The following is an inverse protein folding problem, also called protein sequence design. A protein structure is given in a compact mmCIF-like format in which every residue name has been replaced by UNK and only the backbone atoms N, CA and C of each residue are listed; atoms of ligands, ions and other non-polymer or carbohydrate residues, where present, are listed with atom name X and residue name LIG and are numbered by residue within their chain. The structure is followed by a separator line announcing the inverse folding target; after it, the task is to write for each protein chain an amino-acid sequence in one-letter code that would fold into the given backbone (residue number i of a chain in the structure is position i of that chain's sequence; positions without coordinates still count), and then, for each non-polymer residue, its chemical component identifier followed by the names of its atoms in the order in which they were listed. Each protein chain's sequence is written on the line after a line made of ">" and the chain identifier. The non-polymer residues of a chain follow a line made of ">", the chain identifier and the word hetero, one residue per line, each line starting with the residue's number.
data_IF_595452272163
#
_entry.id   IF_595452272163
#
_cell.length_a   1.000
_cell.length_b   1.000
_cell.length_c   1.000
_cell.angle_alpha   90.00
_cell.angle_beta   90.00
_cell.angle_gamma   90.00
#
_symmetry.space_group_name_H-M   'P 1'
#
loop_
_entity.id
_entity.type
_entity.pdbx_description
1 polymer ?
#
# COMPACT_ATOMS: atom_id res chain seq x y z
N UNK A 1 14.13 28.94 4.16
CA UNK A 1 13.07 27.55 3.24
C UNK A 1 11.74 29.03 3.57
N UNK A 2 11.65 29.28 1.87
CA UNK A 2 11.13 30.09 1.40
C UNK A 2 9.55 29.61 0.12
N UNK A 3 8.64 29.95 0.02
CA UNK A 3 7.72 29.57 -1.02
C UNK A 3 8.40 29.28 -2.22
N UNK A 4 9.44 29.73 -2.66
CA UNK A 4 10.28 29.73 -4.01
C UNK A 4 11.53 28.30 -3.93
N UNK A 5 11.36 28.33 -2.80
CA UNK A 5 12.02 26.30 -2.30
C UNK A 5 11.27 25.41 -2.57
N UNK A 6 9.98 25.54 -2.13
CA UNK A 6 8.69 24.86 -2.29
C UNK A 6 8.59 24.64 -3.68
N UNK A 7 8.50 25.96 -4.49
CA UNK A 7 8.10 26.09 -5.71
C UNK A 7 9.47 25.41 -7.07
N UNK A 8 10.90 25.38 -6.83
CA UNK A 8 11.85 24.81 -6.80
C UNK A 8 11.74 23.06 -6.82
N UNK A 9 11.22 23.03 -5.64
CA UNK A 9 11.51 21.21 -5.64
C UNK A 9 9.89 20.91 -6.59
N UNK A 10 8.91 21.21 -6.43
CA UNK A 10 7.89 20.51 -7.32
C UNK A 10 8.11 20.70 -8.78
N UNK A 11 8.30 21.70 -9.64
CA UNK A 11 9.23 22.15 -10.22
C UNK A 11 10.10 21.07 -11.20
N UNK A 12 10.94 20.73 -10.63
CA UNK A 12 12.09 19.68 -10.26
C UNK A 12 11.52 18.37 -10.35
N UNK A 13 10.97 18.35 -9.67
CA UNK A 13 10.13 16.52 -9.64
C UNK A 13 9.08 16.04 -10.33
N UNK A 14 8.64 17.40 -11.17
CA UNK A 14 7.37 17.45 -11.76
C UNK A 14 8.31 17.44 -13.57
N UNK A 15 9.55 17.80 -13.50
CA UNK A 15 10.27 17.83 -14.83
C UNK A 15 10.29 16.12 -14.85
N UNK A 16 11.05 16.86 -16.52
CA UNK A 16 11.55 15.71 -17.57
C UNK A 16 13.51 15.68 -17.14
N UNK A 17 13.43 16.18 -16.15
CA UNK A 17 15.12 16.42 -16.26
C UNK A 17 15.82 16.03 -15.11
N UNK A 18 14.88 14.95 -14.32
CA UNK A 18 15.19 14.69 -12.78
C UNK A 18 14.34 13.06 -12.83
N UNK A 19 14.74 12.10 -12.30
CA UNK A 19 14.50 10.53 -12.30
C UNK A 19 13.30 10.70 -11.00
N UNK A 20 12.21 11.17 -10.88
CA UNK A 20 11.58 11.42 -9.56
C UNK A 20 10.11 10.67 -9.36
N UNK A 21 10.42 9.54 -8.40
CA UNK A 21 9.38 8.92 -7.69
C UNK A 21 8.23 9.52 -7.36
N UNK A 22 8.16 11.19 -7.57
CA UNK A 22 6.72 11.86 -7.24
C UNK A 22 5.95 12.27 -8.71
N UNK A 23 7.61 12.27 -9.57
CA UNK A 23 6.49 12.70 -10.95
C UNK A 23 5.07 12.37 -11.72
N UNK A 24 5.22 10.91 -11.78
CA UNK A 24 3.52 10.64 -11.92
C UNK A 24 2.57 11.02 -10.79
N UNK A 25 2.40 11.35 -9.46
CA UNK A 25 2.02 11.83 -9.03
C UNK A 25 1.03 13.22 -9.07
N UNK A 26 2.58 14.01 -9.25
CA UNK A 26 2.37 15.53 -9.17
C UNK A 26 1.47 15.80 -10.60
N UNK A 27 2.52 15.17 -11.58
CA UNK A 27 1.50 15.44 -12.77
C UNK A 27 -0.26 15.04 -12.73
N UNK A 28 -0.14 14.19 -12.25
CA UNK A 28 -1.66 13.66 -12.37
C UNK A 28 -2.80 14.50 -11.42
N UNK A 29 -1.86 15.04 -10.12
CA UNK A 29 -2.80 15.93 -9.23
C UNK A 29 -2.77 17.34 -9.26
N UNK A 30 -1.70 17.69 -9.81
CA UNK A 30 -1.70 19.88 -10.10
C UNK A 30 -1.75 19.66 -11.47
N UNK A 31 -2.42 21.31 -11.91
CA UNK A 31 -2.52 22.10 -12.89
C UNK A 31 -1.26 22.70 -12.91
N UNK A 32 -0.64 23.50 -11.59
CA UNK A 32 0.17 24.05 -11.38
C UNK A 32 0.63 24.70 -9.90
N UNK A 33 1.96 25.28 -9.46
CA UNK A 33 2.37 25.71 -8.20
C UNK A 33 3.07 27.04 -8.88
N UNK A 34 2.68 28.18 -7.92
CA UNK A 34 3.05 29.52 -8.35
C UNK A 34 3.05 30.21 -7.00
N UNK A 35 4.24 30.57 -6.76
CA UNK A 35 4.64 31.50 -5.46
C UNK A 35 4.22 33.06 -5.61
N UNK A 36 3.40 33.49 -4.77
CA UNK A 36 2.62 35.08 -4.19
C UNK A 36 3.67 35.45 -3.54
N UNK A 37 4.75 35.11 -3.13
CA UNK A 37 6.19 36.07 -2.36
C UNK A 37 6.88 34.78 -1.54
N UNK A 38 7.41 35.81 -0.75
CA UNK A 38 8.61 34.45 -0.22
C UNK A 38 7.66 33.45 0.99
N UNK A 39 6.83 33.82 1.27
CA UNK A 39 5.70 32.97 2.28
C UNK A 39 4.11 32.50 1.72
N UNK A 40 4.31 32.75 0.53
CA UNK A 40 2.92 32.22 0.14
C UNK A 40 3.07 31.41 -1.17
N UNK A 41 2.52 30.54 -1.53
CA UNK A 41 2.30 29.94 -3.13
C UNK A 41 0.98 29.54 -2.73
N UNK A 42 0.10 29.32 -4.25
CA UNK A 42 -1.19 29.00 -4.53
C UNK A 42 -0.58 27.44 -5.28
N UNK A 43 -1.57 26.75 -4.78
CA UNK A 43 -1.66 24.90 -5.44
C UNK A 43 -3.10 25.66 -6.74
N UNK A 44 -3.13 25.87 -7.52
CA UNK A 44 -4.36 24.69 -8.54
C UNK A 44 -3.65 23.15 -8.77
N UNK A 45 -4.85 22.71 -8.48
CA UNK A 45 -5.18 21.30 -8.17
C UNK A 45 -6.05 20.78 -9.67
N UNK A 46 -5.99 19.77 -10.16
CA UNK A 46 -6.86 19.26 -11.47
C UNK A 46 -7.91 18.95 -11.05
N UNK A 47 -8.76 18.48 -9.81
CA UNK A 47 -9.55 17.92 -9.39
C UNK A 47 -9.52 18.41 -7.78
N UNK A 48 -11.13 18.49 -7.44
CA UNK A 48 -11.17 18.95 -5.98
C UNK A 48 -11.65 17.57 -4.79
N UNK A 49 -10.20 16.45 -4.86
CA UNK A 49 -10.04 15.52 -4.13
C UNK A 49 -9.44 15.41 -2.80
N UNK A 50 -10.22 14.84 -2.19
CA UNK A 50 -9.80 14.72 -0.49
C UNK A 50 -8.13 14.21 -0.18
N UNK A 51 -7.55 13.63 -1.45
CA UNK A 51 -6.36 12.60 -1.46
C UNK A 51 -5.22 13.26 -2.19
N UNK A 52 -5.93 14.77 -2.86
CA UNK A 52 -4.62 15.34 -3.72
C UNK A 52 -3.82 16.15 -2.98
N UNK A 53 -3.74 16.28 -1.80
CA UNK A 53 -2.94 17.33 -0.56
C UNK A 53 -1.69 15.98 -0.22
N UNK A 54 -2.36 15.36 0.17
CA UNK A 54 -1.42 14.16 0.61
C UNK A 54 -0.82 13.60 -0.09
N UNK A 55 -1.05 13.54 -1.48
CA UNK A 55 -0.75 12.55 -2.71
C UNK A 55 0.62 13.45 -3.27
N UNK A 56 0.51 14.49 -3.05
CA UNK A 56 1.47 15.46 -3.79
C UNK A 56 2.52 15.93 -2.31
N UNK A 57 2.26 15.34 -1.44
CA UNK A 57 3.19 15.92 -0.43
C UNK A 57 5.02 15.00 -0.39
N UNK A 58 5.22 15.79 -0.40
CA UNK A 58 7.22 15.59 -0.73
C UNK A 58 7.77 16.45 0.04
N UNK A 59 9.47 15.70 0.51
CA UNK A 59 10.71 16.46 1.13
C UNK A 59 10.70 17.59 0.44
N UNK A 60 10.86 19.39 0.94
CA UNK A 60 11.48 20.29 0.07
C UNK A 60 12.98 20.36 -0.27
N UNK A 61 13.53 20.48 -1.25
CA UNK A 61 15.16 20.96 -0.84
C UNK A 61 15.10 22.35 -1.10
N UNK A 62 16.34 22.59 -0.88
CA UNK A 62 17.22 24.28 -0.49
C UNK A 62 17.43 24.22 -1.68
N UNK A 63 16.62 25.57 -2.74
CA UNK A 63 16.75 25.80 -4.42
C UNK A 63 17.75 26.37 -4.21
N UNK A 64 18.95 27.35 -3.29
CA UNK A 64 20.10 28.05 -3.54
C UNK A 64 20.96 27.18 -3.67
N UNK A 65 21.02 25.93 -2.88
CA UNK A 65 21.99 25.10 -2.94
C UNK A 65 22.35 24.62 -4.46
N UNK A 66 21.42 24.72 -5.43
CA UNK A 66 21.63 23.85 -7.30
C UNK A 66 21.14 25.55 -7.83
N UNK A 67 20.63 26.10 -7.57
CA UNK A 67 20.95 27.85 -8.15
C UNK A 67 20.49 28.75 -6.86
N UNK A 68 21.37 29.38 -7.31
CA UNK A 68 21.40 30.73 -5.70
C UNK A 68 20.61 31.87 -6.44
N UNK A 69 20.37 31.87 -7.57
CA UNK A 69 19.09 32.73 -8.24
C UNK A 69 18.40 32.49 -8.43
N UNK A 70 17.54 31.51 -8.65
CA UNK A 70 16.25 30.77 -8.75
C UNK A 70 15.41 31.48 -7.88
N UNK A 71 15.44 31.43 -6.67
CA UNK A 71 14.36 32.35 -6.36
C UNK A 71 14.03 33.91 -6.93
N UNK A 72 14.96 34.80 -6.78
CA UNK A 72 14.77 36.38 -7.41
C UNK A 72 14.44 35.76 -9.08
N UNK A 73 14.65 34.90 -9.92
CA UNK A 73 14.17 34.45 -11.15
C UNK A 73 12.82 34.35 -11.05
N UNK A 74 12.53 33.35 -10.42
CA UNK A 74 11.14 32.94 -10.07
C UNK A 74 10.17 34.14 -9.44
N UNK A 75 10.78 35.42 -8.41
CA UNK A 75 10.48 36.24 -7.72
C UNK A 75 10.01 37.06 -9.19
N UNK A 76 10.34 37.67 -10.12
CA UNK A 76 10.64 38.34 -10.86
C UNK A 76 9.65 37.35 -12.42
N UNK A 77 9.60 36.27 -12.47
CA UNK A 77 8.89 35.95 -13.27
C UNK A 77 7.01 36.11 -12.62
N UNK A 78 6.89 35.87 -11.55
CA UNK A 78 5.78 35.82 -11.18
C UNK A 78 5.45 36.61 -10.25
N UNK A 79 3.81 37.21 -11.09
CA UNK A 79 3.62 38.71 -10.82
C UNK A 79 1.96 38.53 -10.31
N UNK A 80 1.59 37.96 -10.84
CA UNK A 80 -0.34 37.91 -10.34
C UNK A 80 -0.51 36.27 -9.80
N UNK A 81 0.33 35.15 -9.78
CA UNK A 81 0.03 34.32 -9.26
C UNK A 81 -0.84 33.30 -10.01
N UNK A 82 -1.32 33.62 -11.10
CA UNK A 82 -1.92 32.79 -12.27
C UNK A 82 -1.74 31.81 -12.51
N UNK A 83 -2.58 30.56 -13.18
CA UNK A 83 -1.85 29.23 -13.93
C UNK A 83 -1.56 29.99 -14.86
N UNK A 84 -2.40 30.74 -15.72
CA UNK A 84 -1.30 31.20 -16.88
C UNK A 84 0.09 31.50 -16.56
N UNK A 85 0.55 32.00 -15.82
CA UNK A 85 2.01 32.47 -15.46
C UNK A 85 2.55 30.99 -15.66
N UNK A 86 2.55 29.94 -14.74
CA UNK A 86 2.84 28.59 -14.37
C UNK A 86 3.10 28.17 -15.91
N UNK A 87 1.73 27.88 -16.71
CA UNK A 87 1.85 27.29 -17.70
C UNK A 87 3.25 28.30 -19.13
N UNK A 88 3.08 29.19 -18.86
CA UNK A 88 3.86 30.34 -19.97
C UNK A 88 5.74 29.82 -18.69
N UNK A 89 5.67 29.65 -17.99
CA UNK A 89 6.93 29.08 -17.21
C UNK A 89 7.27 27.94 -17.33
N UNK A 90 6.52 27.30 -17.65
CA UNK A 90 7.18 25.87 -18.18
C UNK A 90 7.21 25.81 -20.14
N UNK A 91 6.45 26.86 -20.50
CA UNK A 91 6.91 26.68 -21.63
C UNK A 91 8.43 28.35 -22.11
N UNK A 92 8.43 28.92 -21.52
CA UNK A 92 9.13 29.84 -21.93
C UNK A 92 10.85 30.04 -20.91
N UNK A 93 10.69 29.42 -20.22
CA UNK A 93 11.96 29.11 -19.46
C UNK A 93 12.84 27.60 -19.37
N UNK A 94 12.27 26.79 -19.91
CA UNK A 94 12.84 25.88 -20.16
C UNK A 94 14.24 25.47 -19.41
N UNK A 95 13.67 25.31 -17.95
CA UNK A 95 14.60 25.54 -16.52
C UNK A 95 15.42 24.07 -16.91
N UNK A 96 16.82 23.63 -16.74
CA UNK A 96 17.34 22.28 -16.57
C UNK A 96 17.60 22.28 -14.86
N UNK A 97 17.08 21.41 -14.19
CA UNK A 97 17.27 21.01 -13.27
C UNK A 97 18.21 19.46 -12.89
N UNK A 98 18.47 19.67 -14.59
CA UNK A 98 19.89 18.51 -14.20
C UNK A 98 20.92 18.73 -13.35
N UNK A 99 21.38 19.67 -12.68
CA UNK A 99 22.04 20.37 -11.46
C UNK A 99 21.78 19.65 -10.07
N UNK A 100 20.90 19.28 -10.03
CA UNK A 100 19.96 18.11 -8.93
C UNK A 100 20.96 16.63 -8.75
N UNK A 101 20.82 16.44 -9.84
CA UNK A 101 21.63 14.90 -10.42
C UNK A 101 23.21 14.46 -9.83
N UNK A 102 22.95 14.11 -9.03
CA UNK A 102 24.68 13.26 -8.35
C UNK A 102 25.45 14.67 -7.61
N UNK A 103 24.71 15.24 -7.03
CA UNK A 103 25.37 16.96 -6.37
C UNK A 103 25.59 16.38 -5.47
N UNK A 104 27.01 17.33 -5.25
CA UNK A 104 27.92 16.61 -3.64
C UNK A 104 26.94 16.68 -2.19
N UNK A 105 25.86 17.57 -2.47
CA UNK A 105 24.89 17.63 -1.27
C UNK A 105 24.21 16.47 -1.08
N UNK A 106 24.47 15.71 -1.97
CA UNK A 106 23.21 14.26 -2.33
C UNK A 106 24.07 13.46 -1.01
N UNK A 107 25.06 13.79 -0.44
CA UNK A 107 26.22 12.45 0.06
C UNK A 107 26.67 13.45 0.94
N UNK A 108 26.66 14.97 1.34
CA UNK A 108 27.06 15.44 2.27
C UNK A 108 25.76 17.05 2.35
N UNK A 109 24.74 16.92 2.92
CA UNK A 109 23.44 17.88 3.02
C UNK A 109 24.60 18.86 4.04
N UNK A 110 24.56 20.35 3.79
CA UNK A 110 25.45 21.44 4.15
C UNK A 110 23.97 22.13 5.11
N UNK A 111 22.91 22.07 4.30
CA UNK A 111 21.91 22.68 5.46
C UNK A 111 20.73 21.56 5.04
N UNK A 112 19.71 21.98 6.07
CA UNK A 112 18.60 20.91 6.56
C UNK A 112 17.33 22.20 7.42
N UNK A 113 16.13 21.70 7.26
CA UNK A 113 15.08 22.38 7.73
C UNK A 113 14.37 21.32 8.79
N UNK A 114 14.90 20.76 8.90
CA UNK A 114 14.24 19.50 9.98
C UNK A 114 14.84 19.40 10.93
N UNK A 115 14.36 18.17 11.72
CA UNK A 115 14.91 18.66 13.54
C UNK A 115 16.04 17.78 13.67
N UNK A 116 17.01 17.53 12.77
CA UNK A 116 18.33 16.45 12.59
C UNK A 116 19.03 17.61 11.37
N UNK A 117 20.59 17.48 11.28
CA UNK A 117 21.40 18.14 10.51
C UNK A 117 22.49 16.93 10.13
N UNK A 118 22.86 16.64 9.27
CA UNK A 118 23.85 15.81 8.48
C UNK A 118 25.33 16.39 9.48
N UNK A 119 25.63 14.59 9.95
CA UNK A 119 27.20 14.93 10.38
C UNK A 119 27.80 13.87 9.54
N UNK A 120 27.99 12.83 9.42
CA UNK A 120 29.13 11.88 8.56
C UNK A 120 27.88 10.85 8.06
N UNK A 121 28.61 10.09 6.70
CA UNK A 121 28.22 9.03 6.18
C UNK A 121 29.55 8.11 5.98
N UNK A 122 29.61 6.80 7.00
CA UNK A 122 30.37 6.14 6.57
C UNK A 122 29.70 5.02 5.83
N UNK A 123 30.22 4.78 4.57
CA UNK A 123 29.33 4.24 3.49
C UNK A 123 29.57 2.72 3.56
N UNK A 124 28.70 2.15 4.22
CA UNK A 124 28.16 0.36 4.17
C UNK A 124 28.37 0.24 5.59
N UNK A 125 28.57 1.53 6.59
CA UNK A 125 28.37 1.01 8.30
C UNK A 125 27.47 1.64 9.23
N UNK A 126 27.34 3.43 8.53
CA UNK A 126 26.38 4.07 9.35
C UNK A 126 26.13 5.70 8.58
N UNK A 127 24.34 6.06 8.75
CA UNK A 127 24.56 7.47 8.50
C UNK A 127 24.20 8.05 9.77
N UNK A 128 25.25 9.06 10.38
CA UNK A 128 25.19 10.08 11.89
C UNK A 128 24.61 11.33 11.56
N UNK A 129 23.34 11.71 12.09
CA UNK A 129 22.84 13.02 12.54
C UNK A 129 22.99 13.48 13.72
N UNK A 130 22.62 14.37 13.49
CA UNK A 130 22.74 15.62 15.18
C UNK A 130 21.65 16.22 15.09
N UNK A 131 21.38 16.73 16.58
CA UNK A 131 20.47 17.62 16.76
C UNK A 131 20.69 18.85 16.38
N UNK A 132 19.66 19.98 16.26
CA UNK A 132 19.93 21.57 15.56
C UNK A 132 20.63 22.16 17.12
N UNK A 133 20.09 21.55 17.94
CA UNK A 133 20.81 22.37 19.70
C UNK A 133 21.85 21.75 20.59
N UNK A 134 22.31 20.98 19.54
CA UNK A 134 23.92 20.80 20.16
C UNK A 134 24.25 19.42 20.78
N UNK A 135 23.33 18.19 21.37
CA UNK A 135 23.33 17.35 21.95
C UNK A 135 22.07 16.46 22.11
N UNK A 136 21.81 15.13 20.89
CA UNK A 136 21.54 14.15 20.60
C UNK A 136 22.09 13.74 18.98
N UNK A 137 22.63 12.92 19.19
CA UNK A 137 23.14 12.10 17.83
C UNK A 137 22.13 10.92 17.19
N UNK A 138 21.86 10.45 16.30
CA UNK A 138 21.13 9.42 15.75
C UNK A 138 21.76 8.96 15.09
N UNK A 139 22.29 7.81 14.88
CA UNK A 139 23.26 6.73 13.82
C UNK A 139 22.47 5.80 13.91
N UNK A 140 22.19 5.80 12.51
CA UNK A 140 21.86 4.09 11.37
C UNK A 140 22.73 3.28 11.49
N UNK A 141 22.56 2.22 11.69
CA UNK A 141 23.85 1.46 11.04
C UNK A 141 22.76 0.27 10.52
N UNK A 142 23.54 0.32 9.10
CA UNK A 142 23.40 -1.10 8.18
C UNK A 142 23.91 -2.12 8.86
N UNK A 143 22.76 -3.02 9.38
CA UNK A 143 22.60 -4.69 9.83
C UNK A 143 21.83 -5.33 8.78
N UNK A 144 22.84 -6.26 8.11
CA UNK A 144 22.56 -7.04 7.13
C UNK A 144 21.74 -8.15 7.94
N UNK A 145 20.28 -8.06 7.63
CA UNK A 145 19.64 -8.96 8.31
C UNK A 145 18.45 -8.78 9.40
N UNK A 146 17.33 -9.23 9.16
CA UNK A 146 16.64 -9.04 10.80
C UNK A 146 17.25 -9.81 11.91
N UNK A 147 17.33 -10.63 11.75
CA UNK A 147 18.00 -11.77 13.04
C UNK A 147 19.37 -11.48 13.31
N UNK A 148 20.10 -10.77 12.57
CA UNK A 148 21.73 -9.97 13.16
C UNK A 148 21.16 -8.42 13.84
N UNK A 149 20.31 -8.40 13.12
CA UNK A 149 19.88 -6.74 14.27
C UNK A 149 19.41 -7.25 15.81
N UNK A 150 18.41 -8.18 15.53
CA UNK A 150 18.31 -8.52 17.06
C UNK A 150 19.25 -8.89 17.75
N UNK A 151 20.33 -9.49 17.62
CA UNK A 151 21.34 -10.32 18.50
C UNK A 151 22.01 -8.83 18.37
N UNK A 152 22.52 -8.01 17.58
CA UNK A 152 23.57 -6.87 17.61
C UNK A 152 22.02 -5.89 18.96
N UNK A 153 21.22 -5.55 18.95
CA UNK A 153 20.57 -4.78 20.41
C UNK A 153 20.69 -5.34 20.85
N UNK A 154 20.58 -7.06 20.68
CA UNK A 154 20.58 -7.72 22.83
C UNK A 154 21.70 -7.79 23.10
N UNK A 155 22.57 -7.37 22.45
CA UNK A 155 24.26 -7.45 23.12
C UNK A 155 24.60 -6.07 22.93
N UNK A 156 23.72 -4.89 22.95
CA UNK A 156 23.83 -3.59 23.23
C UNK A 156 24.40 -3.17 21.89
N UNK A 157 24.67 -2.98 21.00
CA UNK A 157 25.08 -2.39 19.56
C UNK A 157 24.17 -1.45 19.39
N UNK A 158 22.85 -1.40 19.37
CA UNK A 158 21.80 -0.45 19.09
C UNK A 158 20.98 0.02 20.42
N UNK A 159 20.20 0.83 20.79
CA UNK A 159 19.51 1.30 21.78
C UNK A 159 17.86 1.34 21.54
N UNK A 160 17.68 1.10 19.97
CA UNK A 160 16.25 1.44 19.00
C UNK A 160 16.12 0.77 17.94
N UNK A 161 15.29 -0.55 18.24
CA UNK A 161 14.77 -1.23 17.29
C UNK A 161 13.82 -1.10 16.85
N UNK A 162 13.44 -1.12 15.71
CA UNK A 162 11.87 -1.25 14.62
C UNK A 162 11.46 -2.29 14.33
N UNK A 163 10.56 -3.13 14.08
CA UNK A 163 10.38 -4.34 13.33
C UNK A 163 10.25 -5.53 14.04
N UNK A 164 10.39 -5.65 15.15
CA UNK A 164 11.15 -6.93 15.68
C UNK A 164 10.57 -8.21 15.22
N UNK A 165 11.37 -9.24 14.30
CA UNK A 165 10.83 -10.53 13.99
C UNK A 165 9.69 -11.37 14.99
N UNK A 166 8.74 -11.79 14.56
CA UNK A 166 7.80 -12.36 15.63
C UNK A 166 8.39 -13.46 15.98
N UNK A 167 9.11 -14.44 15.56
CA UNK A 167 9.69 -15.21 16.03
C UNK A 167 11.00 -14.95 17.37
N UNK A 168 10.99 -13.90 17.42
CA UNK A 168 12.58 -13.59 18.30
C UNK A 168 11.67 -12.08 19.56
N UNK A 169 10.05 -12.44 19.69
CA UNK A 169 9.84 -11.69 20.22
C UNK A 169 9.39 -11.72 21.52
N UNK A 170 9.85 -12.97 22.26
CA UNK A 170 10.42 -14.14 23.23
C UNK A 170 11.57 -13.21 24.09
N UNK A 171 12.91 -13.37 22.62
CA UNK A 171 14.16 -12.86 23.82
C UNK A 171 13.84 -11.34 24.56
N UNK A 172 13.33 -10.41 23.29
CA UNK A 172 13.18 -9.24 23.64
C UNK A 172 12.33 -9.16 25.22
N UNK A 173 11.14 -9.96 25.21
CA UNK A 173 10.39 -9.85 25.92
C UNK A 173 10.67 -10.41 27.54
N UNK A 174 11.52 -11.09 27.36
CA UNK A 174 12.37 -11.66 27.85
C UNK A 174 12.95 -10.34 29.00
N UNK A 175 13.56 -9.53 28.45
CA UNK A 175 14.73 -8.42 29.39
C UNK A 175 13.82 -7.40 29.90
N UNK A 176 14.13 -7.39 31.35
CA UNK A 176 13.55 -6.40 32.16
C UNK A 176 14.00 -4.92 32.11
N UNK A 177 15.34 -5.31 31.20
CA UNK A 177 15.47 -3.97 30.79
C UNK A 177 15.05 -2.68 29.80
N UNK A 178 14.52 -3.08 29.19
CA UNK A 178 13.65 -3.08 27.25
C UNK A 178 12.73 -2.25 27.96
N UNK A 179 12.54 -1.62 27.26
CA UNK A 179 11.22 -0.91 27.12
C UNK A 179 10.36 -1.40 25.33
N UNK A 180 9.18 -1.88 25.88
CA UNK A 180 8.65 -2.21 24.36
C UNK A 180 7.26 -1.77 24.49
N UNK A 181 7.17 -0.89 23.36
CA UNK A 181 5.84 -0.31 22.65
C UNK A 181 5.14 -0.90 21.38
N UNK A 182 4.02 -1.16 21.62
CA UNK A 182 3.33 -1.41 20.37
C UNK A 182 2.32 -0.86 20.08
N UNK A 183 1.98 -0.24 18.62
CA UNK A 183 1.27 0.68 18.18
C UNK A 183 0.78 -0.06 17.24
N UNK A 184 -0.60 0.41 16.59
CA UNK A 184 -1.71 -0.31 15.59
C UNK A 184 -0.34 0.07 14.24
N UNK A 185 -0.49 -0.51 13.37
CA UNK A 185 0.20 -0.91 11.97
C UNK A 185 -0.47 0.06 11.15
N UNK A 186 -0.14 0.67 10.23
CA UNK A 186 -0.22 1.53 8.49
C UNK A 186 -0.90 0.13 7.91
N UNK A 187 -0.76 -0.99 8.00
CA UNK A 187 -1.02 -2.60 6.84
C UNK A 187 -1.96 -3.22 7.13
N UNK A 188 -2.58 -3.60 6.88
CA UNK A 188 -3.94 -4.57 6.90
C UNK A 188 -3.69 -5.82 5.39
N UNK A 189 -4.02 -7.10 6.64
CA UNK A 189 -3.65 -8.11 5.60
C UNK A 189 -4.66 -8.50 5.18
N UNK A 190 -5.09 -9.31 3.90
CA UNK A 190 -6.39 -9.68 2.93
C UNK A 190 -6.32 -10.76 2.00
N UNK A 191 -7.42 -11.88 2.39
CA UNK A 191 -7.39 -12.52 1.37
C UNK A 191 -8.15 -12.20 0.17
N UNK A 192 -7.53 -12.10 -1.06
CA UNK A 192 -7.83 -11.71 -2.48
C UNK A 192 -9.05 -12.92 -3.04
N UNK A 193 -9.81 -12.52 -3.85
CA UNK A 193 -10.44 -14.13 -4.61
C UNK A 193 -10.57 -13.03 -6.12
N UNK A 194 -9.75 -13.78 -7.15
CA UNK A 194 -10.05 -13.82 -8.20
C UNK A 194 -11.83 -14.33 -8.49
N UNK A 195 -12.46 -13.04 -9.42
CA UNK A 195 -13.19 -13.32 -9.53
C UNK A 195 -13.97 -13.23 -11.34
N UNK A 196 -12.56 -13.07 -11.38
CA UNK A 196 -13.00 -13.25 -13.41
C UNK A 196 -12.19 -14.78 -13.69
N UNK A 197 -12.15 -15.04 -14.80
CA UNK A 197 -11.93 -16.88 -15.48
C UNK A 197 -10.07 -16.20 -15.37
N UNK A 198 -9.33 -17.29 -14.38
CA UNK A 198 -7.93 -17.07 -14.38
C UNK A 198 -7.15 -17.95 -15.50
N UNK A 199 -8.15 -18.50 -16.16
CA UNK A 199 -7.01 -18.98 -17.71
C UNK A 199 -7.17 -18.07 -18.52
N UNK A 200 -8.29 -17.30 -19.09
CA UNK A 200 -7.98 -16.20 -19.66
C UNK A 200 -8.16 -14.20 -19.27
N UNK A 201 -7.15 -13.80 -18.52
CA UNK A 201 -7.34 -12.83 -17.72
C UNK A 201 -7.40 -11.66 -18.47
N UNK A 202 -8.01 -10.80 -18.43
CA UNK A 202 -8.21 -9.71 -19.50
C UNK A 202 -8.30 -8.38 -18.01
N UNK A 203 -7.87 -7.48 -18.36
CA UNK A 203 -8.23 -5.84 -18.23
C UNK A 203 -9.62 -5.63 -18.14
N UNK A 204 -10.09 -4.65 -17.42
CA UNK A 204 -11.76 -4.54 -17.65
C UNK A 204 -12.04 -3.63 -18.61
N UNK A 205 -10.98 -2.73 -18.68
CA UNK A 205 -10.83 -1.68 -19.97
C UNK A 205 -10.00 -2.03 -21.48
N UNK A 206 -10.56 -1.98 -22.57
CA UNK A 206 -9.54 -2.22 -23.69
C UNK A 206 -8.63 -1.08 -23.47
N UNK A 207 -7.74 -0.77 -24.78
CA UNK A 207 -7.07 0.26 -25.23
C UNK A 207 -7.82 1.41 -25.61
N UNK A 208 -9.40 1.31 -25.77
CA UNK A 208 -9.94 2.93 -26.28
C UNK A 208 -10.97 3.12 -25.37
N UNK A 209 -10.94 2.39 -23.64
CA UNK A 209 -11.49 2.24 -23.03
C UNK A 209 -12.64 1.39 -22.95
N UNK A 210 -13.50 0.85 -23.40
CA UNK A 210 -14.55 0.20 -23.84
C UNK A 210 -14.66 -1.03 -22.31
N UNK A 211 -15.51 -0.70 -22.27
CA UNK A 211 -15.54 -2.20 -20.91
C UNK A 211 -15.24 -4.00 -21.87
N UNK A 212 -14.24 -4.31 -21.34
CA UNK A 212 -14.42 -6.22 -21.73
C UNK A 212 -14.54 -7.06 -21.15
N UNK A 213 -15.21 -8.03 -21.48
CA UNK A 213 -15.85 -9.32 -20.94
C UNK A 213 -14.56 -10.16 -20.18
N UNK A 214 -14.19 -10.56 -18.78
CA UNK A 214 -13.65 -10.77 -18.54
C UNK A 214 -13.74 -12.34 -17.85
N UNK A 215 -14.90 -12.99 -18.13
CA UNK A 215 -15.08 -14.46 -18.26
C UNK A 215 -15.71 -14.00 -16.48
N UNK A 216 -15.92 -15.14 -15.80
CA UNK A 216 -15.88 -15.56 -14.43
C UNK A 216 -15.78 -17.07 -13.61
N UNK A 217 -14.99 -16.24 -12.48
CA UNK A 217 -14.76 -17.57 -11.73
C UNK A 217 -15.25 -18.74 -11.69
N UNK A 218 -15.20 -19.74 -11.59
CA UNK A 218 -15.76 -20.69 -11.50
C UNK A 218 -16.58 -21.07 -10.29
N UNK A 219 -15.88 -21.08 -9.27
CA UNK A 219 -15.52 -21.03 -7.36
C UNK A 219 -16.15 -19.87 -7.00
N UNK A 220 -15.47 -18.77 -7.08
CA UNK A 220 -15.74 -17.49 -6.80
C UNK A 220 -15.72 -16.65 -7.40
N UNK A 221 -16.94 -16.72 -8.34
CA UNK A 221 -18.36 -16.11 -9.24
C UNK A 221 -18.62 -16.02 -8.48
N UNK A 222 -19.46 -17.23 -7.36
CA UNK A 222 -20.69 -17.14 -6.92
C UNK A 222 -20.03 -16.43 -5.06
N UNK A 223 -20.90 -15.36 -4.92
CA UNK A 223 -21.26 -14.57 -3.23
C UNK A 223 -21.18 -15.69 -2.29
N UNK A 224 -22.06 -16.51 -2.52
CA UNK A 224 -22.26 -17.18 -1.13
C UNK A 224 -20.62 -18.28 -0.95
N UNK A 225 -19.89 -18.63 -2.16
CA UNK A 225 -18.54 -19.22 -1.80
C UNK A 225 -17.98 -17.99 -0.93
N UNK A 226 -17.75 -17.13 -1.62
CA UNK A 226 -17.02 -16.13 -1.11
C UNK A 226 -17.00 -15.84 0.39
N UNK A 227 -18.74 -15.76 0.81
CA UNK A 227 -19.18 -15.75 2.02
C UNK A 227 -18.88 -16.81 3.08
N UNK A 228 -19.15 -18.51 2.23
CA UNK A 228 -18.53 -19.55 3.49
C UNK A 228 -17.28 -19.72 3.43
N UNK A 229 -15.80 -19.00 2.45
CA UNK A 229 -15.08 -18.27 3.03
C UNK A 229 -14.65 -17.96 4.27
N UNK A 230 -15.12 -16.95 3.64
CA UNK A 230 -14.97 -15.56 5.02
C UNK A 230 -15.36 -16.29 6.76
N UNK A 231 -16.57 -16.98 6.79
CA UNK A 231 -16.84 -17.80 8.12
C UNK A 231 -16.03 -19.04 8.62
N UNK A 232 -15.50 -19.79 7.32
CA UNK A 232 -14.61 -20.47 7.08
C UNK A 232 -13.75 -20.35 8.52
N UNK A 233 -12.70 -19.26 7.79
CA UNK A 233 -11.06 -18.85 8.60
C UNK A 233 -11.99 -18.00 10.20
N UNK A 234 -10.86 -18.74 10.80
CA UNK A 234 -10.77 -18.13 12.14
C UNK A 234 -9.83 -17.00 12.22
N UNK A 235 -9.99 -15.88 11.69
CA UNK A 235 -8.97 -14.56 11.42
C UNK A 235 -7.96 -14.44 12.75
N UNK A 236 -8.95 -15.12 14.11
CA UNK A 236 -7.58 -14.93 15.12
C UNK A 236 -7.02 -16.13 15.18
N UNK A 237 -7.02 -17.28 14.85
CA UNK A 237 -6.01 -17.86 14.64
C UNK A 237 -5.19 -18.40 13.65
N UNK A 238 -5.25 -17.18 12.78
CA UNK A 238 -4.80 -16.81 11.64
C UNK A 238 -3.45 -15.73 12.26
N UNK A 239 -4.09 -15.13 13.05
CA UNK A 239 -2.96 -13.75 13.58
C UNK A 239 -2.10 -14.37 14.38
N UNK A 240 -2.37 -15.68 15.39
CA UNK A 240 -2.18 -16.37 16.27
C UNK A 240 -0.65 -16.81 15.80
N UNK A 241 -1.10 -18.01 14.77
CA UNK A 241 0.04 -18.59 13.91
C UNK A 241 0.91 -17.73 13.24
N UNK A 242 0.51 -16.62 12.24
CA UNK A 242 1.49 -15.85 11.64
C UNK A 242 2.03 -14.61 12.60
N UNK A 243 1.46 -13.81 13.77
CA UNK A 243 2.14 -12.92 14.22
C UNK A 243 2.16 -12.99 15.75
N UNK A 244 2.03 -14.65 16.09
CA UNK A 244 2.16 -14.78 17.65
C UNK A 244 1.10 -13.79 18.62
N UNK A 245 -0.27 -13.72 18.07
CA UNK A 245 -1.39 -12.85 18.36
C UNK A 245 -0.95 -11.10 18.65
N UNK A 246 -0.26 -10.94 17.85
CA UNK A 246 0.14 -9.63 17.95
C UNK A 246 -0.68 -9.10 16.40
N UNK A 247 -1.80 -8.96 16.53
CA UNK A 247 -2.71 -8.67 14.86
C UNK A 247 -4.16 -7.96 15.70
N UNK A 248 -4.89 -7.06 14.74
CA UNK A 248 -6.49 -7.00 15.05
C UNK A 248 -7.03 -7.21 13.77
N UNK A 249 -8.25 -8.47 14.14
CA UNK A 249 -9.10 -8.50 13.29
C UNK A 249 -9.80 -7.40 12.91
N UNK A 250 -9.61 -7.05 11.39
CA UNK A 250 -10.00 -6.16 10.52
C UNK A 250 -11.65 -5.97 10.29
N UNK A 251 -12.62 -5.46 10.61
CA UNK A 251 -14.05 -5.64 9.82
C UNK A 251 -14.23 -4.61 8.85
N UNK A 252 -13.05 -4.07 8.24
CA UNK A 252 -12.99 -3.46 6.85
C UNK A 252 -12.14 -3.08 6.24
N UNK A 253 -11.72 -2.23 5.28
CA UNK A 253 -10.29 -2.07 4.60
C UNK A 253 -9.79 -1.00 5.51
N UNK A 254 -10.21 -0.43 5.95
CA UNK A 254 -9.81 0.98 6.99
C UNK A 254 -9.00 0.70 8.22
N UNK A 255 -7.71 0.93 8.34
CA UNK A 255 -7.12 0.42 9.65
C UNK A 255 -7.25 1.53 10.65
N UNK A 256 -6.70 0.94 11.84
CA UNK A 256 -7.37 2.08 13.16
C UNK A 256 -6.83 3.32 13.10
N UNK A 257 -5.71 3.63 12.44
CA UNK A 257 -5.13 4.88 12.15
C UNK A 257 -5.32 5.64 11.94
N UNK A 258 -6.90 5.02 10.61
CA UNK A 258 -7.55 6.30 9.85
C UNK A 258 -8.59 6.90 10.18
N UNK A 259 -9.24 8.39 9.97
CA UNK A 259 -9.90 8.82 10.43
C UNK A 259 -10.90 8.50 9.60
N UNK A 260 -11.31 7.37 8.70
CA UNK A 260 -12.36 6.56 8.18
C UNK A 260 -12.84 5.66 9.27
N UNK A 261 -11.96 5.39 9.76
CA UNK A 261 -11.89 3.57 10.38
C UNK A 261 -13.38 3.86 11.41
N UNK A 262 -14.24 3.12 11.01
CA UNK A 262 -15.56 2.97 12.00
C UNK A 262 -15.51 1.89 12.95
N UNK A 263 -15.29 2.27 14.84
CA UNK A 263 -15.38 1.16 15.47
C UNK A 263 -16.45 -0.29 15.68
N UNK A 264 -17.90 1.03 15.55
CA UNK A 264 -18.93 0.33 15.25
C UNK A 264 -19.47 -0.84 14.69
N UNK A 265 -18.30 -1.44 13.14
CA UNK A 265 -18.32 -2.13 12.39
C UNK A 265 -17.90 -3.57 12.95
N UNK A 266 -18.19 -4.35 13.00
CA UNK A 266 -18.36 -5.81 13.77
C UNK A 266 -17.46 -6.77 12.70
N UNK A 267 -16.33 -7.60 13.36
CA UNK A 267 -15.67 -8.58 11.79
C UNK A 267 -16.84 -9.47 11.60
N UNK A 268 -16.24 -10.05 10.72
CA UNK A 268 -17.38 -11.42 9.94
C UNK A 268 -16.86 -12.37 11.42
N UNK A 269 -17.84 -12.99 11.57
CA UNK A 269 -17.82 -14.35 12.95
C UNK A 269 -17.28 -15.96 11.84
N UNK A 270 -16.38 -16.43 12.74
CA UNK A 270 -15.39 -17.43 11.97
C UNK A 270 -17.04 -18.58 12.43
N UNK A 271 -17.97 -19.20 11.58
CA UNK A 271 -18.57 -20.18 11.83
C UNK A 271 -18.85 -21.05 10.39
N UNK A 272 -17.92 -22.36 10.95
CA UNK A 272 -17.83 -23.38 9.90
C UNK A 272 -19.21 -24.11 9.10
N UNK A 273 -20.06 -24.44 10.38
CA UNK A 273 -21.44 -24.55 10.11
C UNK A 273 -22.29 -24.12 9.23
N UNK A 274 -21.89 -22.94 9.07
CA UNK A 274 -22.35 -22.00 8.16
C UNK A 274 -21.65 -21.35 7.07
N UNK A 275 -20.44 -21.70 6.98
CA UNK A 275 -19.84 -22.14 6.08
C UNK A 275 -20.11 -22.84 5.11
N UNK A 276 -20.39 -24.68 5.40
CA UNK A 276 -20.54 -25.68 5.48
C UNK A 276 -22.16 -25.59 4.64
N UNK A 277 -23.29 -25.25 4.75
CA UNK A 277 -24.27 -24.38 4.52
C UNK A 277 -24.62 -23.73 3.18
N UNK A 278 -24.09 -22.72 3.28
CA UNK A 278 -23.58 -21.86 2.43
C UNK A 278 -23.17 -22.54 0.80
N UNK A 279 -22.11 -23.59 1.01
CA UNK A 279 -21.73 -24.22 0.07
C UNK A 279 -22.68 -25.03 -0.39
N UNK A 280 -23.54 -25.49 0.13
CA UNK A 280 -24.61 -26.51 -0.47
C UNK A 280 -25.51 -25.84 -1.29
N UNK A 281 -26.10 -24.79 -0.65
CA UNK A 281 -26.84 -23.78 -1.20
C UNK A 281 -26.05 -23.34 -2.19
N UNK A 282 -24.99 -23.08 -2.56
CA UNK A 282 -24.11 -22.91 -3.70
C UNK A 282 -23.53 -23.84 -5.03
N UNK A 283 -24.05 -25.51 -3.90
CA UNK A 283 -24.77 -26.18 -5.53
C UNK A 283 -23.27 -27.10 -5.15
N UNK A 284 -22.25 -27.17 -3.73
CA UNK A 284 -21.13 -27.75 -3.98
C UNK A 284 -21.69 -28.91 -2.70
N UNK A 285 -21.63 -29.85 -3.05
CA UNK A 285 -21.72 -31.34 -2.11
C UNK A 285 -20.41 -32.32 -1.85
N UNK A 286 -20.25 -32.87 -0.41
CA UNK A 286 -19.32 -34.10 -0.38
C UNK A 286 -20.50 -35.28 -1.16
N UNK A 287 -19.36 -36.06 -1.74
CA UNK A 287 -20.35 -37.21 -2.19
C UNK A 287 -19.36 -38.64 -1.58
N UNK A 288 -19.74 -39.76 -0.95
CA UNK A 288 -19.60 -40.74 -0.37
C UNK A 288 -18.65 -40.45 0.70
N UNK A 289 -17.79 -41.02 0.58
CA UNK A 289 -16.61 -40.55 2.06
C UNK A 289 -15.36 -39.77 0.92
N UNK A 290 -15.83 -38.69 0.36
CA UNK A 290 -15.02 -38.14 -0.35
C UNK A 290 -14.56 -36.66 0.63
N UNK A 291 -13.90 -36.07 1.43
CA UNK A 291 -13.66 -35.01 1.90
C UNK A 291 -13.73 -33.94 1.12
N UNK A 292 -13.26 -34.35 -0.15
CA UNK A 292 -13.65 -32.42 -1.12
C UNK A 292 -14.70 -33.18 -1.83
N UNK A 293 -15.53 -31.59 -1.70
CA UNK A 293 -16.76 -30.93 -2.24
C UNK A 293 -16.09 -30.81 -4.14
N UNK A 294 -18.12 -31.60 -4.99
CA UNK A 294 -18.04 -31.48 -5.89
C UNK A 294 -19.12 -30.94 -6.40
N UNK A 295 -19.06 -30.17 -7.77
CA UNK A 295 -20.39 -29.23 -8.42
C UNK A 295 -21.29 -30.20 -8.75
N UNK A 296 -22.65 -29.97 -8.06
CA UNK A 296 -23.70 -30.34 -8.28
C UNK A 296 -24.38 -29.47 -9.24
N UNK A 297 -24.82 -28.21 -8.69
CA UNK A 297 -25.63 -27.18 -9.36
C UNK A 297 -24.93 -26.04 -9.15
N UNK A 298 -23.52 -25.95 -9.23
CA UNK A 298 -22.90 -24.65 -9.41
C UNK A 298 -23.46 -23.27 -10.20
N UNK A 299 -23.27 -22.36 -10.31
CA UNK A 299 -24.15 -20.89 -10.93
C UNK A 299 -22.55 -21.27 -12.11
N UNK A 300 -21.60 -21.31 -12.00
CA UNK A 300 -20.64 -20.80 -12.87
C UNK A 300 -19.56 -22.25 -12.87
N UNK A 301 -19.53 -23.54 -12.61
CA UNK A 301 -18.72 -24.52 -12.28
C UNK A 301 -19.31 -25.89 -12.93
N UNK A 302 -18.66 -26.52 -13.73
CA UNK A 302 -19.36 -27.62 -14.64
C UNK A 302 -19.70 -28.78 -13.59
N UNK A 303 -20.67 -29.56 -13.81
CA UNK A 303 -20.90 -30.73 -12.76
C UNK A 303 -19.70 -31.33 -12.63
N UNK A 304 -19.67 -32.36 -11.64
CA UNK A 304 -18.70 -33.10 -10.77
C UNK A 304 -17.01 -32.43 -10.80
N UNK A 305 -17.00 -30.85 -11.36
CA UNK A 305 -16.22 -30.15 -11.03
C UNK A 305 -15.43 -30.00 -9.12
N UNK A 306 -14.32 -30.48 -8.89
CA UNK A 306 -13.95 -30.15 -7.20
C UNK A 306 -14.09 -28.89 -6.69
N UNK A 307 -13.99 -28.72 -6.15
CA UNK A 307 -13.89 -27.55 -5.15
C UNK A 307 -12.96 -27.20 -4.92
N UNK A 308 -11.64 -27.10 -5.70
CA UNK A 308 -10.01 -26.85 -5.81
C UNK A 308 -9.37 -25.51 -6.28
N UNK A 309 -8.84 -25.01 -4.98
CA UNK A 309 -8.28 -24.10 -5.17
C UNK A 309 -6.47 -23.83 -5.06
N UNK A 310 -6.26 -22.99 -5.25
CA UNK A 310 -4.47 -22.77 -4.89
C UNK A 310 -4.62 -21.55 -4.17
N UNK A 311 -4.34 -21.58 -3.56
CA UNK A 311 -3.85 -20.30 -1.97
C UNK A 311 -2.15 -19.65 -2.67
N UNK A 312 -2.01 -18.23 -2.90
CA UNK A 312 -1.21 -17.75 -3.45
C UNK A 312 -0.59 -17.04 -2.51
N UNK A 313 0.52 -16.79 -1.75
CA UNK A 313 1.07 -15.73 -0.92
C UNK A 313 1.92 -14.92 -1.11
N UNK A 314 2.29 -13.98 -0.54
CA UNK A 314 3.38 -13.03 -0.89
C UNK A 314 4.73 -13.44 -0.31
N UNK A 315 5.58 -13.79 -1.02
CA UNK A 315 6.76 -13.83 -0.66
C UNK A 315 7.62 -12.18 0.40
N UNK A 316 8.09 -12.65 1.20
CA UNK A 316 8.67 -11.39 2.32
C UNK A 316 8.22 -10.79 3.34
N UNK A 317 6.61 -11.29 3.51
CA UNK A 317 5.97 -10.66 4.41
C UNK A 317 6.17 -11.74 5.77
N UNK A 318 6.59 -11.24 6.99
CA UNK A 318 6.62 -12.49 7.95
C UNK A 318 5.45 -12.99 8.53
N UNK A 319 5.37 -14.38 8.40
CA UNK A 319 4.18 -15.12 9.15
C UNK A 319 3.07 -15.58 7.77
N UNK A 320 3.43 -15.28 6.42
CA UNK A 320 2.52 -15.62 5.77
C UNK A 320 2.44 -16.88 4.96
N UNK A 321 3.60 -17.79 5.14
CA UNK A 321 3.44 -18.70 5.45
C UNK A 321 2.75 -19.96 6.04
N UNK A 322 2.98 -19.51 7.48
CA UNK A 322 1.97 -20.17 8.51
C UNK A 322 0.67 -19.30 8.58
N UNK A 323 0.02 -18.58 7.87
CA UNK A 323 -1.04 -17.89 7.49
C UNK A 323 -1.66 -18.65 6.71
N UNK A 324 -1.04 -18.76 5.35
CA UNK A 324 -1.36 -19.62 4.36
C UNK A 324 -1.63 -21.20 4.79
N UNK A 325 -1.24 -21.94 5.62
CA UNK A 325 -1.10 -22.96 6.04
C UNK A 325 -2.58 -23.14 7.13
N UNK A 326 -2.65 -22.14 7.85
CA UNK A 326 -3.65 -21.93 8.43
C UNK A 326 -4.59 -22.25 8.29
N UNK A 327 -5.08 -21.18 6.82
CA UNK A 327 -6.07 -20.98 6.18
C UNK A 327 -6.61 -22.02 5.31
N UNK A 328 -5.86 -22.58 4.69
CA UNK A 328 -5.50 -23.78 3.84
C UNK A 328 -6.47 -25.22 4.44
N UNK A 329 -5.84 -25.10 5.99
CA UNK A 329 -6.45 -26.37 6.43
C UNK A 329 -7.41 -26.00 6.91
N UNK A 330 -8.25 -24.44 7.87
CA UNK A 330 -9.72 -24.57 7.62
C UNK A 330 -10.57 -24.46 6.96
N UNK A 331 -9.87 -24.34 5.73
CA UNK A 331 -10.64 -24.18 4.33
C UNK A 331 -11.08 -25.96 3.88
N UNK A 332 -10.28 -27.07 4.21
CA UNK A 332 -9.93 -28.29 4.37
C UNK A 332 -11.47 -28.62 4.58
N UNK A 333 -11.32 -28.24 6.23
CA UNK A 333 -12.79 -28.71 7.24
C UNK A 333 -14.08 -28.57 6.34
N UNK A 334 -14.08 -27.54 5.57
CA UNK A 334 -15.45 -27.13 4.94
C UNK A 334 -15.64 -28.17 3.36
N UNK A 335 -14.52 -28.74 3.20
CA UNK A 335 -14.45 -29.77 2.38
C UNK A 335 -14.22 -28.65 0.68
N UNK A 336 -13.00 -27.62 0.79
CA UNK A 336 -11.82 -27.32 -0.60
C UNK A 336 -10.83 -27.91 -0.89
N UNK A 337 -10.53 -28.44 -1.51
CA UNK A 337 -9.11 -29.15 -1.57
C UNK A 337 -8.32 -27.86 -1.91
N UNK A 338 -7.12 -27.50 -0.98
CA UNK A 338 -6.32 -26.60 -1.18
C UNK A 338 -4.93 -26.91 -1.29
N UNK A 339 -4.53 -26.61 -2.20
CA UNK A 339 -2.83 -26.19 -2.25
C UNK A 339 -2.61 -24.78 -2.35
N UNK A 340 -1.20 -24.44 -1.85
CA UNK A 340 -0.68 -23.84 -1.57
C UNK A 340 0.73 -23.38 -2.15
N UNK A 341 1.40 -21.72 -2.64
CA UNK A 341 2.35 -21.81 -2.96
C UNK A 341 2.80 -20.78 -1.90
N UNK A 342 4.07 -20.03 -2.63
CA UNK A 342 4.69 -18.76 -2.84
C UNK A 342 4.83 -18.38 -3.98
N UNK A 343 4.41 -16.59 -4.17
CA UNK A 343 4.39 -15.95 -5.51
C UNK A 343 4.66 -14.72 -4.43
N UNK A 344 4.55 -13.78 -5.36
CA UNK A 344 5.04 -11.75 -5.68
C UNK A 344 3.55 -11.30 -6.19
N UNK A 345 4.01 -9.80 -5.79
CA UNK A 345 2.47 -8.73 -6.43
C UNK A 345 2.79 -8.83 -7.64
N UNK A 346 3.68 -8.72 -8.44
CA UNK A 346 3.99 -8.55 -9.75
C UNK A 346 3.25 -10.05 -10.56
N UNK A 347 3.36 -11.17 -10.00
CA UNK A 347 2.75 -12.55 -10.64
C UNK A 347 1.05 -12.26 -10.59
N UNK A 348 0.78 -11.90 -8.83
CA UNK A 348 -0.53 -11.96 -8.98
C UNK A 348 -1.32 -10.71 -9.86
N UNK A 349 -0.87 -9.66 -10.27
CA UNK A 349 -1.15 -8.82 -11.02
C UNK A 349 -1.41 -9.35 -12.36
N UNK A 350 -0.83 -10.58 -12.73
CA UNK A 350 -1.28 -11.38 -14.20
C UNK A 350 -2.76 -12.08 -13.95
N UNK A 351 -3.55 -12.05 -12.82
CA UNK A 351 -4.91 -12.75 -12.03
C UNK A 351 -4.62 -13.86 -12.78
N UNK A 352 -3.66 -14.79 -12.46
CA UNK A 352 -3.95 -16.02 -12.66
C UNK A 352 -3.86 -16.98 -11.05
N UNK A 353 -4.50 -16.94 -10.68
CA UNK A 353 -4.53 -17.15 -9.37
C UNK A 353 -6.35 -17.51 -8.71
N UNK A 354 -6.41 -18.26 -7.70
CA UNK A 354 -8.07 -18.63 -7.11
C UNK A 354 -8.40 -17.87 -6.31
N UNK A 355 -7.07 -18.14 -4.73
CA UNK A 355 -7.00 -16.97 -3.53
C UNK A 355 -5.40 -16.61 -3.63
N UNK A 356 -5.35 -15.31 -3.09
CA UNK A 356 -4.12 -14.66 -2.76
C UNK A 356 -3.93 -13.80 -1.32
N UNK A 357 -2.85 -14.45 -0.52
CA UNK A 357 -3.17 -13.32 0.44
C UNK A 357 -1.71 -12.30 0.09
N UNK A 358 -2.40 -11.17 0.17
CA UNK A 358 -1.58 -10.18 0.06
C UNK A 358 -1.83 -9.12 1.29
N UNK A 359 -1.27 -8.19 1.25
CA UNK A 359 -1.33 -7.18 2.32
C UNK A 359 -1.16 -5.42 1.71
N UNK A 360 -1.48 -4.74 2.02
CA UNK A 360 -1.55 -3.11 1.55
C UNK A 360 -1.04 -2.74 2.97
N UNK A 361 -0.29 -1.54 2.62
CA UNK A 361 0.23 -0.67 3.03
C UNK A 361 0.11 0.30 3.28
N UNK A 362 -0.36 1.40 4.13
CA UNK A 362 -0.50 3.08 4.11
C UNK A 362 0.32 3.71 4.23
N UNK A 363 0.29 4.91 3.55
CA UNK A 363 1.28 6.04 4.55
C UNK A 363 1.15 7.22 5.02
N UNK A 364 1.86 7.70 5.74
CA UNK A 364 0.77 8.95 6.14
C UNK A 364 1.41 10.37 5.69
N UNK A 365 0.32 11.05 5.91
CA UNK A 365 -0.96 11.36 6.24
C UNK A 365 -1.79 9.62 5.73
N UNK A 366 -2.47 8.90 6.36
CA UNK A 366 -3.59 7.97 5.88
C UNK A 366 -4.63 8.94 5.02
N UNK A 367 -4.39 8.25 3.79
CA UNK A 367 -5.50 8.48 2.71
C UNK A 367 -6.67 7.82 2.64
N UNK A 368 -7.56 7.58 3.06
CA UNK A 368 -8.38 6.09 3.54
C UNK A 368 -9.04 6.05 1.76
N UNK A 369 -8.92 6.41 0.87
CA UNK A 369 -9.36 5.78 -0.69
C UNK A 369 -8.40 4.42 -1.29
N UNK A 370 -9.57 3.57 -1.06
CA UNK A 370 -8.89 2.28 -1.90
C UNK A 370 -9.92 2.31 -2.95
N UNK A 371 -9.92 3.20 -4.07
CA UNK A 371 -10.53 2.97 -5.10
C UNK A 371 -9.18 2.05 -6.20
N UNK A 372 -8.23 2.31 -5.61
CA UNK A 372 -7.08 1.30 -6.91
C UNK A 372 -7.15 0.16 -6.71
N UNK A 373 -7.80 -0.71 -5.19
CA UNK A 373 -8.06 -1.94 -5.16
C UNK A 373 -9.30 -2.72 -5.08
N UNK A 374 -10.55 -1.58 -4.91
CA UNK A 374 -12.03 -1.93 -5.52
C UNK A 374 -12.60 -1.69 -6.70
N UNK A 375 -12.13 -0.66 -7.59
CA UNK A 375 -12.54 -0.15 -8.71
C UNK A 375 -12.40 -0.68 -9.97
N UNK A 376 -12.84 -0.96 -11.27
CA UNK A 376 -12.33 -1.72 -12.27
C UNK A 376 -11.43 -0.63 -13.30
N UNK A 377 -11.63 0.64 -12.66
CA UNK A 377 -10.11 1.39 -13.65
C UNK A 377 -9.00 0.84 -13.16
N UNK A 378 -9.19 0.21 -11.83
CA UNK A 378 -7.51 -0.01 -11.41
C UNK A 378 -7.07 -2.05 -11.75
N UNK A 379 -8.30 -2.08 -12.58
CA UNK A 379 -7.99 -3.63 -13.05
C UNK A 379 -7.31 -3.60 -14.11
N UNK A 380 -6.40 -3.58 -14.11
CA UNK A 380 -5.17 -3.77 -15.03
C UNK A 380 -4.52 -4.55 -15.04
N UNK A 381 -4.56 -5.76 -16.19
CA UNK A 381 -3.52 -7.14 -16.33
C UNK A 381 -1.76 -6.17 -16.68
N UNK A 382 -1.35 -7.07 -15.42
CA UNK A 382 0.26 -7.06 -14.99
C UNK A 382 0.86 -5.63 -14.22
N UNK A 383 -0.23 -4.65 -14.18
CA UNK A 383 0.29 -3.17 -13.60
C UNK A 383 -1.07 -2.88 -12.01
N UNK A 384 -2.36 -3.06 -12.32
CA UNK A 384 -3.15 -2.95 -11.57
C UNK A 384 -3.20 -3.62 -10.13
N UNK A 385 -3.98 -2.64 -9.43
CA UNK A 385 -3.69 -3.19 -7.87
C UNK A 385 -5.26 -4.04 -7.39
N UNK A 386 -6.06 -3.59 -8.17
CA UNK A 386 -7.29 -4.71 -8.30
C UNK A 386 -7.33 -6.15 -8.92
N UNK A 387 -6.01 -6.79 -8.45
CA UNK A 387 -5.37 -8.14 -8.88
C UNK A 387 -6.49 -9.13 -8.89
N UNK A 388 -7.48 -8.89 -8.34
CA UNK A 388 -8.94 -9.81 -8.13
C UNK A 388 -10.59 -9.86 -9.30
N UNK A 389 -10.06 -8.71 -10.20
CA UNK A 389 -11.13 -7.92 -10.97
C UNK A 389 -12.25 -7.77 -10.13
N UNK A 390 -12.41 -7.53 -8.86
CA UNK A 390 -13.41 -6.98 -8.07
C UNK A 390 -14.39 -5.88 -9.18
N UNK A 391 -15.46 -6.16 -8.95
CA UNK A 391 -16.32 -4.54 -9.59
C UNK A 391 -17.78 -5.02 -8.60
N UNK A 392 -17.80 -4.05 -8.19
CA UNK A 392 -19.29 -3.46 -7.63
C UNK A 392 -19.46 -2.04 -8.25
N UNK A 393 -20.58 -1.31 -9.10
CA UNK A 393 -20.72 -0.48 -9.31
C UNK A 393 -21.08 0.88 -8.51
N UNK A 394 -21.98 0.22 -7.18
CA UNK A 394 -22.07 0.77 -6.09
C UNK A 394 -21.30 1.45 -5.23
N UNK A 395 -20.33 0.51 -5.01
CA UNK A 395 -19.16 0.44 -4.33
C UNK A 395 -18.50 1.78 -4.97
N UNK A 396 -18.13 1.60 -6.19
CA UNK A 396 -16.87 2.65 -6.75
C UNK A 396 -18.06 4.00 -6.92
N UNK A 397 -19.22 4.04 -6.94
CA UNK A 397 -19.92 5.41 -7.03
C UNK A 397 -19.70 6.06 -5.80
N UNK A 398 -19.97 5.08 -4.03
CA UNK A 398 -19.66 5.26 -3.53
C UNK A 398 -18.06 5.86 -2.84
N UNK A 399 -17.12 5.74 -3.21
CA UNK A 399 -15.69 6.13 -3.65
C UNK A 399 -15.68 7.27 -4.30
N UNK A 400 -15.73 6.86 -5.36
CA UNK A 400 -15.87 8.58 -6.14
C UNK A 400 -16.85 9.68 -5.07
N UNK A 401 -17.76 9.97 -4.91
CA UNK A 401 -18.62 10.33 -3.96
C UNK A 401 -17.68 10.73 -2.37
N UNK A 402 -17.15 10.06 -1.74
CA UNK A 402 -16.24 10.11 -0.97
C UNK A 402 -15.01 11.19 -0.99
N UNK A 403 -14.63 10.57 -1.86
CA UNK A 403 -13.29 11.65 -2.67
C UNK A 403 -13.91 13.07 -3.23
N UNK A 404 -15.32 13.68 -2.78
CA UNK A 404 -15.61 14.87 -3.75
C UNK A 404 -16.17 15.26 -2.24
N UNK A 405 -16.76 14.81 -0.95
CA UNK A 405 -17.54 15.36 -0.19
C UNK A 405 -16.83 16.66 0.06
N UNK A 406 -17.49 17.52 1.03
CA UNK A 406 -17.52 18.50 1.68
C UNK A 406 -16.51 18.50 3.05
N UNK A 407 -15.32 18.77 3.74
CA UNK A 407 -14.48 18.31 4.76
C UNK A 407 -13.59 16.85 5.08
N UNK A 408 -13.60 16.69 3.63
CA UNK A 408 -12.42 15.52 3.87
C UNK A 408 -11.16 16.15 3.32
N UNK A 409 -10.57 17.27 3.09
CA UNK A 409 -9.69 17.86 3.13
C UNK A 409 -8.66 17.94 4.64
#
# INVERSE_FOLDING_TARGET
>A
LTAYDVFFTYAAASSGDISSDYRNRLNSELLGIVPLSATELRLYLRANECTSLASINLPIIPAHIFDAEFAATAADFFVDGSLAEYERWQDEMDYDFSAIIRHPWDDAPTVSSGKFVWDEWQRGEYIRLRAVDGDLVYEMVDVPGSREEVDGFLAGESNIMIGLPYDRWGDVLAREDLQVTTYPGTAWEYLAFNLADPTEPASAFDKDGNPQEQGVHPIFGDVRVRQAVQRAINVQAVIDAAANGYGTVMSADQVPLSFAFDPALQPIGYDPLAAEALLEEAGWYTYGNSSVRQCRDCLYAEPESRLSVTLQYASGYQGHYAAARVIAQQLQAVGFEVSFSESNLTNAREQRFDLYLAAWGETYPIAPDHSSLFTSYSDILGSGNNIGSYNNPELSALLVEAQTRPGCL
#
